data_IF_395462693424
#
_entry.id   IF_395462693424
#
_cell.length_a   1.000
_cell.length_b   1.000
_cell.length_c   1.000
_cell.angle_alpha   90.00
_cell.angle_beta   90.00
_cell.angle_gamma   90.00
#
_symmetry.space_group_name_H-M   'P 1'
#
loop_
_entity.id
_entity.type
_entity.pdbx_description
1 polymer ?
#
# COMPACT_ATOMS: atom_id res chain seq x y z
N UNK A 1 -5.69 -8.99 9.20
CA UNK A 1 -5.58 -9.80 8.07
C UNK A 1 -3.99 -9.40 7.62
N UNK A 2 -3.53 -9.92 6.65
CA UNK A 2 -2.30 -9.00 5.78
C UNK A 2 -2.05 -9.19 4.89
N UNK A 3 -2.21 -8.51 3.57
CA UNK A 3 -2.08 -8.54 2.17
C UNK A 3 -0.78 -8.14 1.32
N UNK A 4 -0.20 -8.53 0.86
CA UNK A 4 0.93 -8.50 0.19
C UNK A 4 0.99 -8.50 -1.17
N UNK A 5 1.54 -6.82 -2.29
CA UNK A 5 1.25 -6.31 -3.34
C UNK A 5 2.69 -6.15 -4.04
N UNK A 6 2.95 -6.88 -5.25
CA UNK A 6 4.34 -6.26 -5.58
C UNK A 6 4.85 -7.76 -6.23
N UNK A 7 6.21 -7.98 -6.13
CA UNK A 7 7.47 -8.55 -6.40
C UNK A 7 8.07 -8.75 -5.22
N UNK A 8 8.12 -9.57 -4.49
CA UNK A 8 9.41 -9.76 -3.28
C UNK A 8 10.57 -9.55 -3.86
N UNK A 9 11.49 -9.01 -3.46
CA UNK A 9 12.82 -8.22 -3.88
C UNK A 9 13.03 -7.37 -4.97
N UNK A 10 11.99 -6.98 -5.55
CA UNK A 10 12.24 -5.86 -6.37
C UNK A 10 11.37 -5.04 -6.11
N UNK A 11 10.01 -4.96 -5.81
CA UNK A 11 8.96 -3.96 -4.89
C UNK A 11 7.83 -4.57 -4.47
N UNK A 12 7.72 -4.61 -3.14
CA UNK A 12 6.63 -4.86 -2.35
C UNK A 12 6.13 -3.27 -1.50
N UNK A 13 4.34 -3.92 -1.21
CA UNK A 13 3.88 -3.27 -0.16
C UNK A 13 2.78 -3.90 0.69
N UNK A 14 2.69 -3.89 1.57
CA UNK A 14 1.77 -4.64 2.66
C UNK A 14 0.61 -4.01 3.43
N UNK A 15 -0.73 -4.48 2.98
CA UNK A 15 -1.81 -4.00 3.73
C UNK A 15 -2.11 -4.85 5.12
N UNK A 16 -2.17 -3.86 6.15
CA UNK A 16 -2.66 -4.78 7.42
C UNK A 16 -3.90 -4.03 7.78
N UNK A 17 -4.50 -4.79 7.64
CA UNK A 17 -5.75 -4.41 9.01
C UNK A 17 -5.53 -5.16 10.25
N UNK A 18 -5.70 -3.97 11.29
CA UNK A 18 -5.72 -3.98 12.62
C UNK A 18 -7.25 -3.17 13.00
N UNK A 19 -7.52 -3.12 14.52
CA UNK A 19 -8.89 -2.82 15.01
C UNK A 19 -9.43 -1.50 14.57
N UNK A 20 -8.21 -0.51 14.11
CA UNK A 20 -8.26 0.62 13.81
C UNK A 20 -8.66 0.99 12.45
N UNK A 21 -8.65 0.25 11.43
CA UNK A 21 -8.71 0.46 10.05
C UNK A 21 -8.03 -0.41 9.50
N UNK A 22 -7.13 0.12 7.88
CA UNK A 22 -6.79 -0.57 7.39
C UNK A 22 -5.31 0.49 7.19
N UNK A 23 -4.17 -0.06 7.07
CA UNK A 23 -2.78 0.90 6.63
C UNK A 23 -1.95 -0.20 5.58
N UNK A 24 -1.20 0.77 4.67
CA UNK A 24 -0.35 0.18 3.86
C UNK A 24 1.07 0.81 4.31
N UNK A 25 2.02 -0.31 4.20
CA UNK A 25 3.04 0.35 4.31
C UNK A 25 4.06 -0.13 3.03
N UNK A 26 4.89 0.64 2.71
CA UNK A 26 6.06 0.39 1.79
C UNK A 26 7.34 -0.39 2.54
N UNK A 27 7.73 -1.97 1.44
CA UNK A 27 8.63 -2.06 2.94
C UNK A 27 9.61 -2.67 1.84
N UNK A 28 9.92 -3.02 0.20
CA UNK A 28 11.09 -2.73 -0.29
C UNK A 28 10.81 -1.95 -1.86
N UNK A 29 11.89 -1.89 -2.53
CA UNK A 29 11.79 -1.42 -3.61
C UNK A 29 12.63 0.27 -3.76
N UNK A 30 13.05 0.20 -5.34
CA UNK A 30 13.88 1.85 -5.71
C UNK A 30 12.62 2.62 -6.05
N UNK A 31 11.02 2.25 -6.12
CA UNK A 31 10.26 3.62 -6.22
C UNK A 31 9.32 3.42 -4.92
N UNK A 32 8.97 4.47 -3.97
CA UNK A 32 8.11 4.12 -3.21
C UNK A 32 6.84 3.84 -3.85
N UNK A 33 6.36 3.49 -2.98
CA UNK A 33 4.36 2.66 -3.22
C UNK A 33 4.34 4.51 -2.97
N UNK A 34 2.97 4.57 -3.64
CA UNK A 34 2.07 5.75 -3.54
C UNK A 34 0.65 5.80 -3.32
N UNK A 35 -0.18 6.66 -2.35
CA UNK A 35 -1.11 6.81 -1.96
C UNK A 35 -1.94 7.98 -2.52
N UNK A 36 -2.91 8.37 -3.35
CA UNK A 36 -3.51 9.51 -4.09
C UNK A 36 -2.54 9.97 -4.95
N UNK A 37 -1.52 9.12 -5.34
CA UNK A 37 -0.54 9.81 -5.98
C UNK A 37 0.45 10.73 -5.44
N UNK A 38 0.47 10.67 -3.95
CA UNK A 38 1.53 11.10 -3.12
C UNK A 38 2.44 9.78 -2.37
N UNK A 39 3.49 10.04 -2.52
CA UNK A 39 4.52 8.52 -1.95
C UNK A 39 4.41 8.69 -0.80
N UNK A 40 4.07 7.24 0.09
CA UNK A 40 4.17 6.66 1.12
C UNK A 40 6.26 6.63 1.44
N UNK A 41 6.19 6.70 2.89
CA UNK A 41 7.61 6.75 3.27
C UNK A 41 7.36 5.72 3.66
N UNK A 42 8.46 5.31 4.72
CA UNK A 42 8.34 3.76 5.50
C UNK A 42 7.56 3.43 6.13
N UNK A 43 6.98 4.41 6.56
CA UNK A 43 5.84 5.10 7.60
C UNK A 43 4.64 4.16 7.75
N UNK A 44 3.54 3.06 8.13
CA UNK A 44 2.44 2.91 7.81
C UNK A 44 1.48 4.03 7.66
N UNK A 45 0.71 3.97 6.36
CA UNK A 45 -0.27 5.44 5.91
C UNK A 45 -1.93 4.60 5.93
N UNK A 46 -2.81 5.52 6.81
CA UNK A 46 -4.10 4.56 6.68
C UNK A 46 -4.57 4.69 5.05
N UNK A 47 -5.76 3.70 5.09
CA UNK A 47 -6.03 3.78 3.63
C UNK A 47 -7.94 3.75 3.98
N UNK A 48 -8.48 4.45 2.94
CA UNK A 48 -9.64 4.91 3.13
C UNK A 48 -10.35 4.10 1.66
N UNK A 49 -12.08 3.66 1.71
CA UNK A 49 -12.63 3.47 0.91
C UNK A 49 -12.34 4.25 -0.29
N UNK A 50 -12.36 3.60 -1.27
CA UNK A 50 -11.80 4.60 -2.24
C UNK A 50 -10.19 5.00 -2.99
N UNK A 51 -9.66 5.30 -1.61
CA UNK A 51 -8.07 5.23 -1.93
C UNK A 51 -7.67 4.34 -3.26
N UNK A 52 -6.84 5.07 -4.03
CA UNK A 52 -6.18 4.47 -4.88
C UNK A 52 -4.54 4.24 -4.84
N UNK A 53 -4.27 3.12 -4.63
CA UNK A 53 -2.57 3.08 -4.58
C UNK A 53 -1.60 2.49 -5.40
N UNK A 54 -0.53 2.46 -5.35
CA UNK A 54 0.73 2.31 -6.70
C UNK A 54 1.47 1.62 -5.97
N UNK A 55 2.11 0.50 -6.44
CA UNK A 55 3.24 -0.29 -6.10
C UNK A 55 3.77 -0.59 -7.52
N UNK A 56 4.67 0.24 -7.59
CA UNK A 56 5.80 -0.16 -8.94
C UNK A 56 5.42 0.52 -10.30
N UNK A 57 4.93 -0.50 -10.81
CA UNK A 57 4.00 0.14 -12.10
C UNK A 57 2.17 -0.68 -11.80
N UNK A 58 1.97 -1.39 -10.97
CA UNK A 58 0.77 -1.91 -11.04
C UNK A 58 0.11 -0.36 -10.21
N UNK A 59 -1.19 -0.35 -9.98
CA UNK A 59 -2.59 0.67 -9.89
C UNK A 59 -3.66 -0.12 -9.16
N UNK A 60 -3.98 0.20 -8.03
CA UNK A 60 -4.90 -0.16 -7.22
C UNK A 60 -5.91 0.20 -6.97
N UNK A 61 -6.98 0.15 -6.66
CA UNK A 61 -8.50 0.94 -6.24
C UNK A 61 -8.62 0.00 -4.52
N UNK A 62 -8.88 0.68 -3.57
CA UNK A 62 -9.39 0.23 -2.09
C UNK A 62 -10.73 0.11 -2.17
N UNK A 63 -11.25 -1.26 -1.65
CA UNK A 63 -12.73 -0.82 -1.59
C UNK A 63 -13.29 -1.84 0.07
N UNK A 64 -14.04 -1.20 0.70
CA UNK A 64 -14.50 -1.58 1.88
C UNK A 64 -15.77 -2.26 1.04
N UNK A 65 -16.29 -3.60 1.87
CA UNK A 65 -17.76 -3.77 1.91
C UNK A 65 -18.21 -4.05 3.01
#
# INVERSE_FOLDING_TARGET
MLHTFGVPGKQLAVINSRPQGYFITHVEGKKPARLNGKSIGHEPRPLAPNDMFEVGNEKLLFLLK
#
